data_IF_327775155960
#
_entry.id   IF_327775155960
#
_cell.length_a   1.000
_cell.length_b   1.000
_cell.length_c   1.000
_cell.angle_alpha   90.00
_cell.angle_beta   90.00
_cell.angle_gamma   90.00
#
_symmetry.space_group_name_H-M   'P 1'
#
loop_
_entity.id
_entity.type
_entity.pdbx_description
1 polymer ?
#
# COMPACT_ATOMS: atom_id res chain seq x y z
N UNK A 1 -27.15 -6.51 -17.18
CA UNK A 1 -26.18 -5.11 -16.69
C UNK A 1 -25.33 -6.14 -15.57
N UNK A 2 -24.15 -5.37 -15.72
CA UNK A 2 -23.54 -6.15 -14.40
C UNK A 2 -23.26 -5.25 -13.50
N UNK A 3 -22.52 -5.33 -12.47
CA UNK A 3 -22.52 -4.77 -11.27
C UNK A 3 -22.42 -2.97 -11.30
N UNK A 4 -21.35 -2.65 -12.42
CA UNK A 4 -20.49 -1.42 -12.60
C UNK A 4 -21.37 -0.72 -13.53
N UNK A 5 -22.58 -1.50 -13.81
CA UNK A 5 -23.31 -0.24 -14.96
C UNK A 5 -24.32 0.48 -14.20
N UNK A 6 -24.34 0.25 -12.82
CA UNK A 6 -25.24 1.09 -12.14
C UNK A 6 -24.57 2.41 -11.24
N UNK A 7 -23.26 2.06 -11.04
CA UNK A 7 -22.51 3.23 -10.50
C UNK A 7 -22.68 4.44 -10.92
N UNK A 8 -23.14 4.73 -12.34
CA UNK A 8 -23.39 6.50 -12.46
C UNK A 8 -24.38 6.63 -11.56
N UNK A 9 -25.42 5.42 -11.16
CA UNK A 9 -26.94 5.82 -10.57
C UNK A 9 -26.81 6.29 -9.30
N UNK A 10 -25.65 6.11 -8.76
CA UNK A 10 -24.84 6.09 -7.11
C UNK A 10 -24.55 7.60 -6.93
N UNK A 11 -24.47 8.04 -7.56
CA UNK A 11 -23.06 9.05 -8.31
C UNK A 11 -21.48 9.10 -8.22
N UNK A 12 -21.22 8.51 -9.58
CA UNK A 12 -20.37 8.27 -10.01
C UNK A 12 -18.77 8.62 -8.79
N UNK A 13 -18.81 9.52 -8.87
CA UNK A 13 -17.49 9.67 -7.56
C UNK A 13 -18.35 10.75 -6.32
N UNK A 14 -19.27 10.57 -5.87
CA UNK A 14 -20.18 11.26 -4.66
C UNK A 14 -19.39 11.75 -3.11
N UNK A 15 -19.95 12.06 -2.51
CA UNK A 15 -19.56 12.54 -0.97
C UNK A 15 -19.24 11.49 -0.40
N UNK A 16 -19.32 10.07 -0.14
CA UNK A 16 -19.12 9.21 0.09
C UNK A 16 -17.42 8.31 -0.22
N UNK A 17 -17.48 8.51 -1.91
CA UNK A 17 -16.61 8.21 -2.14
C UNK A 17 -15.13 9.00 -1.99
N UNK A 18 -15.33 10.03 -1.95
CA UNK A 18 -14.47 11.03 -1.72
C UNK A 18 -13.73 11.01 -0.34
N UNK A 19 -14.86 10.90 0.87
CA UNK A 19 -14.86 10.70 2.50
C UNK A 19 -13.64 9.58 2.57
N UNK A 20 -14.32 8.07 1.84
CA UNK A 20 -13.78 7.01 2.17
C UNK A 20 -12.32 7.18 1.47
N UNK A 21 -11.87 7.98 -0.20
CA UNK A 21 -10.56 7.89 -0.07
C UNK A 21 -9.93 9.15 -0.02
N UNK A 22 -10.31 9.94 1.38
CA UNK A 22 -9.57 10.87 1.78
C UNK A 22 -9.39 10.08 3.16
N UNK A 23 -9.74 8.89 3.92
CA UNK A 23 -9.74 8.54 4.85
C UNK A 23 -8.79 7.05 5.12
N UNK A 24 -8.92 6.64 3.82
CA UNK A 24 -8.25 5.36 3.58
C UNK A 24 -6.60 6.18 2.74
N UNK A 25 -6.31 7.41 1.94
CA UNK A 25 -5.14 7.59 1.96
C UNK A 25 -4.40 7.85 2.85
N UNK A 26 -4.97 8.31 3.87
CA UNK A 26 -4.22 8.38 5.34
C UNK A 26 -3.90 7.16 6.08
N UNK A 27 -4.17 6.25 5.63
CA UNK A 27 -3.67 4.85 6.65
C UNK A 27 -2.14 4.45 6.33
N UNK A 28 -1.76 5.05 4.91
CA UNK A 28 -0.41 4.98 4.31
C UNK A 28 0.46 5.73 4.99
N UNK A 29 0.58 6.80 5.69
CA UNK A 29 1.39 7.74 5.96
C UNK A 29 2.46 6.78 7.32
N UNK A 30 1.86 6.23 8.39
CA UNK A 30 3.06 5.63 9.45
C UNK A 30 3.61 4.72 8.56
N UNK A 31 3.43 3.45 7.30
CA UNK A 31 4.38 3.09 6.93
C UNK A 31 5.37 3.32 6.19
N UNK A 32 4.99 4.73 5.46
CA UNK A 32 5.79 5.59 4.57
C UNK A 32 6.74 5.80 5.51
N UNK A 33 6.83 6.89 6.40
CA UNK A 33 7.34 7.61 7.20
C UNK A 33 8.69 6.43 8.08
N UNK A 34 8.16 5.38 8.57
CA UNK A 34 8.72 4.52 9.20
C UNK A 34 9.49 3.84 8.39
N UNK A 35 9.43 3.13 7.23
CA UNK A 35 10.22 2.95 6.29
C UNK A 35 11.67 3.82 5.93
N UNK A 36 11.23 4.83 5.43
CA UNK A 36 12.42 6.03 4.87
C UNK A 36 12.98 6.62 6.12
N UNK A 37 12.36 6.70 7.03
CA UNK A 37 13.02 7.11 8.50
C UNK A 37 14.47 6.34 8.75
N UNK A 38 14.67 5.13 7.98
CA UNK A 38 15.57 4.30 7.88
C UNK A 38 17.03 5.22 6.80
N UNK A 39 16.65 6.12 6.20
CA UNK A 39 17.45 7.12 5.97
C UNK A 39 17.75 7.93 6.24
N UNK A 40 17.09 8.63 7.35
CA UNK A 40 17.81 9.78 8.05
C UNK A 40 18.27 9.25 9.48
N UNK A 41 18.02 7.60 9.89
CA UNK A 41 18.77 7.36 10.53
C UNK A 41 20.21 6.63 10.13
N UNK A 42 20.58 6.18 9.06
CA UNK A 42 21.55 5.83 8.31
C UNK A 42 22.90 7.18 8.03
N UNK A 43 22.49 7.96 8.24
CA UNK A 43 23.43 9.33 7.59
C UNK A 43 23.95 10.05 8.58
N UNK A 44 23.15 10.05 10.08
CA UNK A 44 24.00 11.05 11.75
C UNK A 44 25.40 10.33 12.14
N UNK A 45 26.50 10.56 11.96
CA UNK A 45 27.57 10.09 12.78
C UNK A 45 27.24 10.02 14.22
N UNK A 46 26.20 10.56 14.81
CA UNK A 46 25.80 11.16 16.60
C UNK A 46 25.01 9.21 16.60
N UNK A 47 24.02 9.03 15.69
CA UNK A 47 23.15 7.27 16.23
C UNK A 47 24.44 6.38 16.21
N UNK A 48 25.10 6.28 15.12
CA UNK A 48 26.29 5.03 15.37
C UNK A 48 27.51 4.81 16.25
N UNK A 49 27.66 6.44 16.38
CA UNK A 49 28.64 6.55 17.56
C UNK A 49 28.42 6.71 18.97
N UNK A 50 26.95 6.57 19.02
CA UNK A 50 26.25 6.03 20.49
C UNK A 50 26.52 4.94 20.94
N UNK A 51 26.19 3.86 19.79
CA UNK A 51 26.55 2.73 20.21
C UNK A 51 28.01 2.27 20.24
N UNK A 52 28.30 2.03 21.00
CA UNK A 52 29.57 1.26 21.62
C UNK A 52 31.22 1.49 20.02
N UNK A 53 30.80 3.33 20.14
CA UNK A 53 31.62 3.77 19.51
C UNK A 53 31.76 2.71 17.90
N UNK A 54 30.93 2.32 17.29
CA UNK A 54 30.44 1.82 15.87
C UNK A 54 30.72 2.79 14.51
N UNK A 55 31.23 3.66 14.73
CA UNK A 55 31.46 5.07 13.99
C UNK A 55 32.03 4.72 12.99
N UNK A 56 32.96 4.09 12.73
CA UNK A 56 33.69 3.52 11.39
C UNK A 56 33.63 2.28 10.69
N UNK A 57 32.53 1.52 11.25
CA UNK A 57 31.74 -0.19 10.93
C UNK A 57 31.06 0.41 9.80
N UNK A 58 31.25 0.82 8.82
CA UNK A 58 30.31 0.93 7.58
C UNK A 58 29.20 0.06 7.33
N UNK A 59 30.10 -1.59 7.09
CA UNK A 59 29.24 -2.51 7.23
C UNK A 59 28.20 -2.84 8.19
N UNK A 60 27.96 -2.35 9.20
CA UNK A 60 26.93 -2.41 10.28
C UNK A 60 25.43 -1.74 10.09
N UNK A 61 25.95 -0.57 9.30
CA UNK A 61 24.97 0.28 9.07
C UNK A 61 24.08 -0.64 7.89
N UNK A 62 24.62 -1.34 7.28
CA UNK A 62 24.70 -2.23 5.96
C UNK A 62 23.85 -3.41 6.65
N UNK A 63 24.11 -3.82 7.30
CA UNK A 63 23.66 -4.92 7.58
C UNK A 63 22.13 -4.80 8.60
N UNK A 64 21.94 -3.25 9.60
CA UNK A 64 20.61 -2.78 9.66
C UNK A 64 20.08 -2.49 8.86
N UNK A 65 20.20 -2.20 7.51
CA UNK A 65 19.37 -1.94 6.91
C UNK A 65 19.06 -3.00 6.02
N UNK A 66 19.83 -4.17 5.50
CA UNK A 66 19.46 -5.41 5.09
C UNK A 66 18.38 -6.20 6.22
N UNK A 67 18.71 -6.50 7.31
CA UNK A 67 17.91 -7.31 8.56
C UNK A 67 16.60 -6.45 8.46
N UNK A 68 16.80 -4.75 8.67
CA UNK A 68 15.27 -4.51 8.62
C UNK A 68 14.42 -4.88 7.32
N UNK A 69 14.94 -5.36 5.92
CA UNK A 69 14.09 -5.74 5.12
C UNK A 69 13.77 -6.77 4.91
N UNK A 70 14.33 -8.35 6.13
CA UNK A 70 14.37 -9.27 6.21
C UNK A 70 13.20 -9.35 7.64
N UNK A 71 12.80 -8.48 8.02
CA UNK A 71 11.61 -8.10 9.09
C UNK A 71 10.72 -7.51 7.77
N UNK A 72 11.05 -6.87 7.24
CA UNK A 72 9.37 -6.94 6.36
C UNK A 72 9.28 -8.07 5.53
N UNK A 73 9.76 -9.23 4.83
CA UNK A 73 9.91 -10.66 4.44
C UNK A 73 9.13 -11.48 5.28
N UNK A 74 9.61 -11.38 6.67
CA UNK A 74 8.51 -11.87 7.58
C UNK A 74 7.27 -11.46 8.10
N UNK A 75 7.20 -9.90 8.15
CA UNK A 75 6.03 -9.44 8.35
C UNK A 75 4.68 -9.83 7.06
N UNK A 76 5.07 -9.69 6.07
CA UNK A 76 4.22 -10.19 4.78
C UNK A 76 3.55 -11.33 5.07
N UNK A 77 4.55 -12.27 5.00
CA UNK A 77 4.46 -13.98 5.41
C UNK A 77 3.50 -14.33 6.48
N UNK A 78 4.02 -14.16 7.76
CA UNK A 78 3.19 -13.81 9.05
C UNK A 78 2.03 -13.33 9.21
N UNK A 79 1.59 -12.23 9.06
CA UNK A 79 0.84 -11.41 9.34
C UNK A 79 -0.09 -11.42 8.12
N UNK A 80 -0.13 -11.56 7.24
CA UNK A 80 -0.62 -12.20 5.67
C UNK A 80 -1.76 -13.58 6.50
N UNK A 81 -1.00 -14.50 6.64
CA UNK A 81 -1.73 -15.92 7.42
C UNK A 81 -2.44 -16.07 8.47
N UNK A 82 -1.98 -14.60 9.54
CA UNK A 82 -2.97 -14.30 10.55
C UNK A 82 -3.99 -13.50 10.23
N UNK A 83 -3.95 -12.93 9.32
CA UNK A 83 -5.28 -11.52 8.47
C UNK A 83 -6.08 -12.85 7.98
N UNK A 84 -5.23 -13.89 7.17
CA UNK A 84 -6.68 -14.88 6.73
C UNK A 84 -7.45 -15.83 7.81
N UNK A 85 -6.80 -16.16 8.95
CA UNK A 85 -7.36 -16.85 9.87
C UNK A 85 -8.05 -16.23 10.85
N UNK A 86 -7.56 -15.24 11.50
CA UNK A 86 -8.00 -13.97 12.53
C UNK A 86 -9.21 -13.16 12.00
N UNK A 87 -8.91 -12.80 10.58
CA UNK A 87 -9.56 -11.52 10.40
C UNK A 87 -8.67 -10.18 9.90
N UNK A 88 -8.94 -9.29 9.11
CA UNK A 88 -7.56 -8.49 8.61
C UNK A 88 -7.65 -7.07 10.03
N UNK A 89 -9.08 -7.10 10.51
CA UNK A 89 -9.24 -5.85 11.62
C UNK A 89 -8.74 -6.61 12.40
N UNK A 90 -8.48 -7.60 13.23
CA UNK A 90 -8.21 -8.11 14.39
C UNK A 90 -6.09 -7.80 14.02
N UNK A 91 -5.77 -8.30 13.16
CA UNK A 91 -4.36 -8.19 12.43
C UNK A 91 -3.94 -6.72 12.09
N UNK A 92 -4.93 -5.98 12.43
CA UNK A 92 -4.22 -4.41 11.78
C UNK A 92 -3.82 -3.60 12.87
N UNK A 93 -4.66 -4.20 14.10
CA UNK A 93 -4.48 -3.75 15.31
C UNK A 93 -3.62 -4.34 16.36
N UNK A 94 -2.96 -5.56 15.85
CA UNK A 94 -2.37 -6.77 16.57
C UNK A 94 -0.88 -5.59 15.44
N UNK A 95 -0.63 -5.26 14.19
CA UNK A 95 0.57 -4.77 14.02
C UNK A 95 0.53 -3.70 14.55
N UNK A 96 -0.58 -2.61 14.43
CA UNK A 96 0.15 -1.28 14.90
C UNK A 96 0.58 -1.47 16.51
N UNK A 97 -0.47 -2.49 17.57
CA UNK A 97 0.22 -2.14 18.41
C UNK A 97 1.66 -2.91 18.77
N UNK A 98 2.02 -3.49 18.20
CA UNK A 98 3.63 -4.23 17.79
C UNK A 98 4.69 -3.05 17.26
N UNK A 99 3.81 -2.41 16.36
CA UNK A 99 5.06 -1.47 15.68
C UNK A 99 5.11 -0.61 16.71
N UNK A 100 3.90 0.21 17.57
CA UNK A 100 4.20 1.30 18.13
C UNK A 100 4.86 0.89 19.22
N UNK A 101 4.83 -0.08 20.36
CA UNK A 101 5.52 -0.69 21.20
C UNK A 101 6.92 -0.85 21.43
N UNK A 102 7.10 -1.52 19.89
CA UNK A 102 8.38 -2.20 19.70
C UNK A 102 9.43 -0.63 19.06
N UNK A 103 8.72 0.25 17.95
CA UNK A 103 9.24 1.75 17.98
C UNK A 103 9.51 2.36 19.09
N UNK A 104 8.42 2.50 19.93
CA UNK A 104 9.53 3.06 21.23
C UNK A 104 10.14 3.09 22.22
N UNK A 105 10.40 1.09 21.84
CA UNK A 105 11.04 0.54 22.71
C UNK A 105 12.75 0.55 22.17
N UNK A 106 12.53 0.64 20.72
CA UNK A 106 14.24 0.67 19.92
C UNK A 106 14.27 2.11 20.28
N UNK A 107 13.38 3.48 20.63
CA UNK A 107 14.03 4.57 21.23
C UNK A 107 15.70 4.69 22.43
N UNK A 108 14.49 3.53 23.27
CA UNK A 108 15.60 3.31 24.13
C UNK A 108 16.16 1.92 24.21
N UNK A 109 17.03 1.52 22.92
CA UNK A 109 18.05 0.88 22.82
C UNK A 109 19.09 0.90 23.49
N UNK A 110 19.99 0.10 24.59
CA UNK A 110 20.91 0.25 25.17
C UNK A 110 22.29 -0.18 24.01
N UNK A 111 22.30 -0.93 23.51
CA UNK A 111 23.25 -1.33 22.53
C UNK A 111 22.34 -2.27 21.08
N UNK A 112 23.40 -1.47 20.02
CA UNK A 112 23.61 -1.96 18.72
C UNK A 112 22.51 -2.95 18.04
N UNK A 113 22.32 -4.39 18.80
CA UNK A 113 22.08 -5.62 18.92
C UNK A 113 20.53 -5.19 18.89
N UNK A 114 20.01 -5.21 19.65
CA UNK A 114 18.82 -4.96 20.89
C UNK A 114 18.18 -3.91 19.53
N UNK A 115 18.93 -2.29 19.13
CA UNK A 115 18.69 -1.60 18.20
C UNK A 115 18.33 -2.21 16.82
N UNK A 116 18.72 -3.13 16.21
CA UNK A 116 18.53 -4.07 15.26
C UNK A 116 17.27 -5.06 15.20
N UNK A 117 17.61 -5.83 16.31
CA UNK A 117 16.62 -6.56 16.34
C UNK A 117 15.01 -6.07 16.45
N UNK A 118 14.42 -4.57 17.81
CA UNK A 118 13.72 -3.97 17.47
C UNK A 118 13.19 -3.58 16.58
N UNK A 119 14.15 -2.80 15.40
CA UNK A 119 13.84 -2.53 14.43
C UNK A 119 13.36 -3.51 13.04
N UNK A 120 13.99 -4.97 13.40
CA UNK A 120 13.45 -5.58 12.55
C UNK A 120 12.11 -6.62 12.77
N UNK A 121 11.64 -6.44 14.31
CA UNK A 121 10.56 -6.88 14.75
C UNK A 121 9.48 -5.27 14.00
N UNK A 122 10.00 -4.47 14.30
CA UNK A 122 9.36 -3.44 14.15
C UNK A 122 8.82 -3.13 12.48
N UNK A 123 10.00 -3.25 11.62
CA UNK A 123 9.55 -3.45 10.00
C UNK A 123 8.64 -4.57 9.63
N UNK A 124 8.60 -5.81 10.27
CA UNK A 124 7.55 -7.00 10.17
C UNK A 124 6.36 -6.26 10.62
N UNK A 125 5.87 -5.96 11.49
CA UNK A 125 4.55 -5.10 12.17
C UNK A 125 4.14 -3.67 11.03
N UNK A 126 5.25 -3.08 10.98
CA UNK A 126 5.13 -1.80 9.83
C UNK A 126 4.44 -2.45 8.40
N UNK A 127 5.16 -3.13 7.98
CA UNK A 127 4.85 -3.49 6.63
C UNK A 127 4.22 -4.69 6.61
N UNK A 128 3.50 -5.38 7.84
CA UNK A 128 2.22 -6.70 7.97
C UNK A 128 0.89 -5.77 7.60
N UNK A 129 1.10 -4.05 8.80
CA UNK A 129 0.24 -2.96 8.68
C UNK A 129 0.08 -2.46 7.50
N UNK A 130 1.17 -2.23 6.93
CA UNK A 130 0.87 -1.29 5.17
C UNK A 130 0.51 -2.38 4.05
N UNK A 131 0.57 -3.79 4.81
CA UNK A 131 0.30 -4.67 3.60
C UNK A 131 -1.49 -5.39 3.34
N UNK A 132 -2.00 -5.47 4.89
CA UNK A 132 -3.05 -5.36 5.36
C UNK A 132 -3.88 -4.27 5.03
N UNK A 133 -2.83 -3.14 5.37
CA UNK A 133 -4.01 -1.72 4.88
C UNK A 133 -3.66 -1.59 3.38
N UNK A 134 -2.51 -2.02 2.59
CA UNK A 134 -2.68 -2.38 1.41
C UNK A 134 -4.06 -2.82 0.67
N UNK A 135 -4.07 -4.12 0.97
CA UNK A 135 -5.50 -5.03 0.95
C UNK A 135 -6.36 -4.40 1.51
N UNK A 136 -6.50 -3.77 2.51
CA UNK A 136 -7.81 -3.05 2.92
C UNK A 136 -8.48 -1.54 1.79
N UNK A 137 -7.18 -1.02 1.90
CA UNK A 137 -7.06 -0.04 0.31
C UNK A 137 -7.67 -0.41 -0.60
N UNK A 138 -7.29 -2.13 -0.64
CA UNK A 138 -6.88 -2.88 -2.07
C UNK A 138 -8.89 -3.20 -2.38
N UNK A 139 -9.10 -3.71 -0.86
CA UNK A 139 -10.44 -4.06 -0.84
C UNK A 139 -11.27 -3.16 -0.66
N UNK A 140 -10.95 -2.22 -0.13
CA UNK A 140 -11.74 -0.43 -0.18
C UNK A 140 -11.88 -0.07 -1.33
N UNK A 141 -10.80 0.38 -1.67
CA UNK A 141 -10.78 0.95 -3.36
C UNK A 141 -11.85 -0.49 -4.04
N UNK A 142 -11.66 -1.64 -4.06
CA UNK A 142 -12.31 -2.53 -4.30
C UNK A 142 -14.18 -2.69 -3.83
N UNK A 143 -14.24 -2.02 -2.71
CA UNK A 143 -15.64 -1.85 -2.27
C UNK A 143 -16.43 -0.22 -1.93
N UNK A 144 -15.75 0.31 -2.24
CA UNK A 144 -15.83 1.93 -2.12
C UNK A 144 -15.36 2.90 -2.80
N UNK A 145 -14.10 2.59 -3.85
CA UNK A 145 -13.42 3.52 -4.35
C UNK A 145 -13.22 3.02 -5.72
N UNK A 146 -13.71 1.54 -6.31
CA UNK A 146 -13.66 1.24 -8.11
C UNK A 146 -14.89 0.67 -7.82
N UNK A 147 -15.39 -0.23 -6.95
CA UNK A 147 -16.87 -0.70 -6.55
C UNK A 147 -17.88 0.00 -6.85
N UNK A 148 -17.86 1.45 -6.06
CA UNK A 148 -18.41 2.22 -6.23
C UNK A 148 -18.23 3.38 -6.67
N UNK A 149 -17.56 3.61 -7.44
CA UNK A 149 -16.57 4.99 -8.12
C UNK A 149 -16.70 4.00 -9.71
N UNK A 150 -17.04 4.74 -10.39
CA UNK A 150 -17.44 4.60 -12.10
C UNK A 150 -16.13 4.50 -12.78
N UNK A 151 -16.16 3.37 -13.58
CA UNK A 151 -15.10 3.36 -14.53
C UNK A 151 -14.28 4.68 -15.04
N UNK A 152 -15.03 5.31 -15.20
CA UNK A 152 -14.25 6.88 -15.65
C UNK A 152 -13.51 7.35 -14.35
N UNK A 153 -13.72 7.64 -13.28
CA UNK A 153 -12.85 7.89 -12.22
C UNK A 153 -11.69 7.08 -11.62
N UNK A 154 -11.98 5.57 -12.08
CA UNK A 154 -11.27 4.34 -11.49
C UNK A 154 -9.63 4.68 -11.43
N UNK A 155 -9.14 5.43 -12.56
CA UNK A 155 -7.69 5.81 -11.95
C UNK A 155 -7.18 7.03 -11.47
N UNK A 156 -8.12 8.08 -11.90
CA UNK A 156 -8.05 9.47 -10.55
C UNK A 156 -7.83 8.55 -9.15
N UNK A 157 -8.91 7.79 -8.71
CA UNK A 157 -8.96 7.41 -7.51
C UNK A 157 -7.97 6.34 -7.34
N UNK A 158 -7.09 6.01 -7.86
CA UNK A 158 -6.49 4.65 -7.51
C UNK A 158 -4.81 5.60 -7.31
N UNK A 159 -4.74 6.87 -8.23
CA UNK A 159 -3.55 7.89 -8.15
C UNK A 159 -3.41 8.67 -6.84
N UNK A 160 -4.91 9.01 -6.29
CA UNK A 160 -5.09 9.61 -4.98
C UNK A 160 -4.57 8.84 -3.98
N UNK A 161 -4.66 7.51 -4.35
CA UNK A 161 -4.65 6.90 -2.92
C UNK A 161 -2.79 6.43 -2.36
N UNK A 162 -1.97 6.57 -3.65
CA UNK A 162 -0.82 7.27 -3.28
C UNK A 162 -0.30 8.22 -3.05
N UNK A 163 -1.20 9.48 -3.13
CA UNK A 163 -0.30 10.61 -2.77
C UNK A 163 -0.03 10.89 -1.45
N UNK A 164 -0.23 9.31 -0.64
CA UNK A 164 0.02 9.29 0.69
C UNK A 164 1.33 9.61 1.14
N UNK A 165 2.17 8.79 0.31
CA UNK A 165 3.85 9.34 -0.34
C UNK A 165 4.52 10.23 -0.27
N UNK A 166 3.79 10.81 -0.77
CA UNK A 166 4.43 12.20 -1.18
C UNK A 166 4.46 13.06 0.44
N UNK A 167 3.20 12.70 0.71
CA UNK A 167 2.77 13.69 2.07
C UNK A 167 3.47 13.33 3.57
N UNK A 168 3.98 11.68 3.28
CA UNK A 168 4.75 11.16 4.65
C UNK A 168 6.47 11.62 3.88
N UNK A 169 6.79 11.98 3.21
CA UNK A 169 8.32 12.29 2.73
C UNK A 169 8.37 14.00 3.07
N UNK A 170 7.29 14.54 2.97
CA UNK A 170 6.91 15.58 3.87
C UNK A 170 7.19 16.03 5.06
N UNK A 171 6.18 14.82 5.44
CA UNK A 171 6.03 15.00 7.24
C UNK A 171 7.45 14.42 7.89
N UNK A 172 8.31 13.50 7.27
CA UNK A 172 9.33 13.09 7.42
C UNK A 172 10.36 13.74 7.66
N UNK A 173 10.28 14.85 6.30
CA UNK A 173 11.83 15.70 6.71
C UNK A 173 11.83 16.61 7.55
N UNK A 174 9.97 17.28 7.47
CA UNK A 174 9.70 18.07 8.89
C UNK A 174 10.05 17.60 9.91
N UNK A 175 9.73 16.26 10.67
CA UNK A 175 10.33 15.77 12.28
C UNK A 175 11.82 15.31 11.97
N UNK A 176 12.51 15.05 10.84
CA UNK A 176 13.90 15.19 10.97
C UNK A 176 14.43 16.45 11.04
N UNK A 177 14.16 17.16 10.43
CA UNK A 177 14.40 19.13 10.30
C UNK A 177 14.78 19.43 11.70
N UNK A 178 13.52 19.36 12.31
CA UNK A 178 13.29 20.04 13.82
C UNK A 178 14.26 19.22 14.79
N UNK A 179 13.81 17.73 14.66
CA UNK A 179 14.18 16.87 15.38
C UNK A 179 15.54 16.34 15.67
N UNK A 180 16.54 16.67 15.65
CA UNK A 180 18.05 16.24 15.53
C UNK A 180 18.27 15.11 16.01
N UNK A 181 17.94 14.95 17.11
CA UNK A 181 18.41 13.76 18.20
C UNK A 181 17.53 12.29 17.62
N UNK A 182 18.05 11.12 16.89
CA UNK A 182 17.04 9.91 16.70
C UNK A 182 16.38 9.19 17.36
N UNK A 183 16.48 9.32 18.82
CA UNK A 183 15.76 9.04 19.87
C UNK A 183 14.26 9.46 19.69
N UNK A 184 14.82 11.04 19.79
CA UNK A 184 13.30 11.91 19.98
C UNK A 184 12.39 11.86 18.32
N UNK A 185 13.47 11.38 17.75
CA UNK A 185 12.38 11.32 16.33
C UNK A 185 11.97 9.92 15.95
N UNK A 186 12.36 8.77 16.78
CA UNK A 186 11.76 7.73 16.76
C UNK A 186 10.62 7.73 17.56
N UNK A 187 10.56 8.33 18.50
CA UNK A 187 9.49 8.99 19.76
C UNK A 187 8.63 9.38 19.07
N UNK A 188 9.09 10.53 18.39
CA UNK A 188 7.50 11.56 17.69
C UNK A 188 7.23 10.61 16.89
N UNK A 189 7.74 9.84 16.08
CA UNK A 189 7.27 9.23 14.97
C UNK A 189 6.26 8.28 15.06
N UNK A 190 6.62 7.50 16.19
CA UNK A 190 6.05 6.12 16.41
C UNK A 190 4.52 6.62 17.54
N UNK A 191 4.95 8.19 18.52
CA UNK A 191 3.85 8.55 19.24
C UNK A 191 2.41 9.43 18.32
N UNK A 192 2.88 9.75 17.27
CA UNK A 192 2.29 10.19 16.10
C UNK A 192 1.33 9.51 15.80
N UNK A 193 1.97 8.45 15.14
CA UNK A 193 1.32 7.38 14.99
C UNK A 193 0.15 6.94 16.28
N UNK A 194 0.68 6.44 17.23
CA UNK A 194 -0.04 6.21 18.46
C UNK A 194 -1.75 7.09 18.69
N UNK A 195 -1.43 8.56 18.48
CA UNK A 195 -1.92 9.51 18.49
C UNK A 195 -2.88 9.31 17.36
N UNK A 196 -2.96 9.41 16.10
CA UNK A 196 -3.06 8.85 15.00
C UNK A 196 -4.48 8.08 15.12
N UNK A 197 -3.85 6.89 15.66
CA UNK A 197 -4.66 5.57 15.61
C UNK A 197 -5.91 5.57 16.61
N UNK A 198 -5.49 6.19 17.41
CA UNK A 198 -6.26 6.57 18.90
C UNK A 198 -7.57 7.12 18.23
N UNK A 199 -6.93 8.94 17.85
CA UNK A 199 -8.11 9.47 17.06
C UNK A 199 -9.07 8.55 15.77
N UNK A 200 -8.14 7.87 15.32
CA UNK A 200 -9.45 6.85 14.17
C UNK A 200 -10.67 5.50 15.04
N UNK A 201 -9.69 5.20 15.83
CA UNK A 201 -10.17 4.11 16.98
C UNK A 201 -11.39 5.18 17.48
N UNK A 202 -11.83 6.57 18.17
CA UNK A 202 -12.54 7.51 18.68
C UNK A 202 -13.20 8.10 17.86
N UNK A 203 -12.65 8.21 16.71
CA UNK A 203 -13.73 8.57 15.43
C UNK A 203 -14.83 7.64 15.10
N UNK A 204 -15.00 6.05 15.23
CA UNK A 204 -15.85 5.01 14.87
C UNK A 204 -16.35 5.21 15.84
N UNK A 205 -15.68 5.31 17.35
CA UNK A 205 -16.69 4.94 18.72
C UNK A 205 -17.71 6.54 19.05
N UNK A 206 -17.45 7.89 18.54
CA UNK A 206 -18.00 9.11 18.32
C UNK A 206 -19.24 8.94 17.18
N UNK A 207 -18.77 8.46 16.09
CA UNK A 207 -20.25 7.80 15.16
C UNK A 207 -21.31 7.03 15.91
N UNK A 208 -20.88 6.05 16.86
CA UNK A 208 -21.66 5.03 17.56
C UNK A 208 -22.60 5.57 19.00
N UNK A 209 -21.69 6.80 19.40
CA UNK A 209 -22.77 7.08 20.64
C UNK A 209 -23.89 7.49 20.63
N UNK A 210 -25.10 6.97 19.94
CA UNK A 210 -26.11 6.98 19.98
C UNK A 210 -26.60 5.96 20.61
N UNK A 211 -25.75 4.87 21.43
CA UNK A 211 -25.96 3.93 22.13
C UNK A 211 -25.20 3.52 23.21
N UNK A 212 -25.35 3.90 24.51
CA UNK A 212 -24.94 3.51 25.96
C UNK A 212 -23.84 3.63 26.09
N UNK A 213 -23.10 4.19 27.34
CA UNK A 213 -21.90 3.99 27.73
C UNK A 213 -22.13 2.80 29.15
N UNK A 214 -20.71 2.41 29.68
CA UNK A 214 -20.74 1.58 30.36
C UNK A 214 -20.40 0.14 30.16
N UNK A 215 -20.12 -0.20 29.60
CA UNK A 215 -18.91 -1.62 29.25
C UNK A 215 -17.62 -2.02 28.65
N UNK A 216 -16.97 -1.21 29.68
CA UNK A 216 -15.50 -0.18 29.32
C UNK A 216 -14.51 -1.81 29.76
N UNK A 217 -13.61 -1.96 28.94
CA UNK A 217 -12.39 -2.88 29.43
C UNK A 217 -12.17 -4.55 29.22
N UNK A 218 -13.00 -4.87 29.78
CA UNK A 218 -12.96 -6.36 29.47
C UNK A 218 -14.08 -7.53 28.11
N UNK A 219 -14.79 -6.46 27.71
CA UNK A 219 -15.58 -6.48 26.40
C UNK A 219 -14.71 -5.81 25.23
N UNK A 220 -14.04 -5.55 25.32
CA UNK A 220 -12.92 -4.87 24.66
C UNK A 220 -12.41 -5.70 23.56
N UNK A 221 -12.19 -7.10 23.57
CA UNK A 221 -11.01 -8.20 23.14
C UNK A 221 -12.02 -8.99 22.16
N UNK A 222 -13.18 -8.88 22.51
CA UNK A 222 -14.07 -10.09 22.07
C UNK A 222 -15.23 -10.22 20.79
N UNK A 223 -15.73 -9.08 20.95
CA UNK A 223 -16.76 -8.99 19.78
C UNK A 223 -16.43 -7.50 18.79
N UNK A 224 -15.88 -7.88 18.23
CA UNK A 224 -15.56 -7.44 16.70
C UNK A 224 -16.52 -6.96 16.03
N UNK A 225 -17.87 -6.84 16.00
CA UNK A 225 -18.61 -6.72 15.58
C UNK A 225 -18.93 -5.03 15.01
N UNK A 226 -19.01 -5.18 13.58
CA UNK A 226 -18.84 -3.81 13.12
C UNK A 226 -18.41 -2.78 12.84
N UNK A 227 -17.19 -2.58 11.80
CA UNK A 227 -16.45 -1.54 10.70
C UNK A 227 -17.58 -1.02 10.25
N UNK A 228 -18.80 0.09 10.88
CA UNK A 228 -19.79 0.00 9.91
C UNK A 228 -19.35 1.55 9.20
N UNK A 229 -18.43 1.99 9.08
CA UNK A 229 -18.13 3.32 8.35
C UNK A 229 -17.27 2.53 6.64
N UNK A 230 -16.77 1.71 6.55
CA UNK A 230 -16.05 1.31 5.35
C UNK A 230 -16.74 -0.46 5.73
N UNK A 231 -17.84 -0.47 4.60
CA UNK A 231 -18.50 -1.87 4.10
C UNK A 231 -17.66 -2.71 3.53
N UNK A 232 -17.64 -4.07 4.05
CA UNK A 232 -17.70 -4.85 2.96
C UNK A 232 -17.72 -5.28 1.39
N UNK A 233 -16.99 -5.88 0.98
CA UNK A 233 -17.17 -5.57 -0.35
C UNK A 233 -18.79 -6.48 -0.75
N UNK A 234 -19.42 -5.33 -1.69
CA UNK A 234 -20.82 -5.80 -1.87
C UNK A 234 -20.45 -7.10 -3.01
N UNK A 235 -19.63 -7.06 -4.32
CA UNK A 235 -19.19 -8.11 -4.87
C UNK A 235 -18.73 -9.47 -4.37
N UNK A 236 -18.12 -9.31 -3.48
CA UNK A 236 -17.91 -10.51 -2.11
C UNK A 236 -19.14 -10.92 -0.99
N UNK A 237 -19.83 -9.45 -0.63
CA UNK A 237 -21.15 -10.03 0.01
C UNK A 237 -22.38 -11.11 -1.19
N UNK A 238 -22.23 -10.46 -2.43
CA UNK A 238 -23.35 -11.06 -3.66
C UNK A 238 -22.71 -12.61 -3.41
N UNK A 239 -21.02 -12.93 -3.92
CA UNK A 239 -20.61 -14.26 -4.00
C UNK A 239 -20.50 -15.07 -2.94
N UNK A 240 -20.64 -14.74 -1.81
CA UNK A 240 -21.08 -15.53 -0.85
C UNK A 240 -22.70 -15.40 -0.54
N UNK A 241 -23.43 -15.04 -1.32
CA UNK A 241 -24.81 -14.96 -0.59
C UNK A 241 -25.63 -14.14 0.42
N UNK A 242 -25.11 -13.70 0.64
CA UNK A 242 -25.03 -12.34 1.49
C UNK A 242 -26.18 -11.22 1.04
N UNK A 243 -27.06 -11.23 0.26
CA UNK A 243 -27.80 -10.24 -0.50
C UNK A 243 -28.29 -9.18 0.88
N UNK A 244 -28.98 -9.25 1.73
CA UNK A 244 -28.92 -8.87 2.76
C UNK A 244 -28.25 -7.49 3.08
N UNK A 245 -27.15 -7.96 3.50
CA UNK A 245 -25.66 -7.03 3.67
C UNK A 245 -25.22 -6.23 2.64
N UNK A 246 -25.44 -7.03 1.40
CA UNK A 246 -25.73 -6.07 0.41
C UNK A 246 -26.13 -4.65 -0.02
N UNK A 247 -27.31 -5.54 0.45
CA UNK A 247 -28.28 -4.49 0.16
C UNK A 247 -28.09 -3.06 0.83
N UNK A 248 -28.01 -3.42 2.32
CA UNK A 248 -27.70 -2.41 3.67
C UNK A 248 -26.42 -1.71 2.73
N UNK A 249 -25.55 -2.11 2.79
CA UNK A 249 -24.46 -1.20 2.17
C UNK A 249 -24.91 -0.27 1.00
N UNK A 250 -25.24 -0.78 -0.27
CA UNK A 250 -25.82 -0.17 -1.10
C UNK A 250 -26.79 1.08 -0.57
N UNK A 251 -27.94 0.72 -0.01
CA UNK A 251 -28.74 1.91 0.60
C UNK A 251 -28.12 3.03 1.60
N UNK A 252 -27.12 2.31 2.12
CA UNK A 252 -26.17 3.56 3.24
C UNK A 252 -25.55 4.09 2.54
N UNK A 253 -24.40 3.75 0.98
CA UNK A 253 -23.77 4.91 0.85
C UNK A 253 -25.01 5.58 -0.24
N UNK A 254 -25.78 5.57 -1.15
CA UNK A 254 -26.87 6.38 -1.34
C UNK A 254 -27.25 7.48 -0.30
N UNK A 255 -27.78 6.51 0.47
CA UNK A 255 -28.47 7.64 1.52
C UNK A 255 -27.31 9.05 1.79
N UNK A 256 -25.79 8.50 1.97
CA UNK A 256 -24.45 9.49 1.81
C UNK A 256 -24.64 10.46 0.76
N UNK A 257 -24.43 9.96 -0.33
CA UNK A 257 -24.73 10.37 -1.49
C UNK A 257 -26.31 11.18 -2.30
N UNK A 258 -27.31 11.24 -1.06
CA UNK A 258 -28.31 11.93 -1.37
C UNK A 258 -29.34 11.42 -2.47
N UNK A 259 -29.29 10.23 -2.85
CA UNK A 259 -29.44 9.40 -3.87
C UNK A 259 -30.43 8.60 -3.30
N UNK A 260 -32.00 8.67 -3.90
CA UNK A 260 -32.91 7.75 -3.27
C UNK A 260 -33.18 6.60 -4.43
N UNK A 261 -32.95 5.49 -3.61
CA UNK A 261 -33.50 4.56 -4.43
C UNK A 261 -34.81 3.54 -3.74
N UNK A 262 -35.76 3.18 -4.93
CA UNK A 262 -36.48 2.11 -4.66
C UNK A 262 -36.35 1.09 -4.04
N UNK A 263 -37.18 0.50 -3.66
CA UNK A 263 -36.91 -1.31 -3.50
C UNK A 263 -36.78 -2.22 -4.62
N UNK A 264 -37.55 -1.66 -5.41
CA UNK A 264 -38.08 -2.43 -6.97
C UNK A 264 -36.15 -2.23 -7.74
N UNK A 265 -35.44 -1.08 -7.36
CA UNK A 265 -33.80 -1.45 -8.24
C UNK A 265 -33.90 -2.74 -7.76
N UNK A 266 -33.45 -2.95 -7.06
CA UNK A 266 -32.64 -4.16 -6.61
C UNK A 266 -32.94 -5.88 -7.23
N UNK A 267 -34.44 -5.71 -7.87
CA UNK A 267 -34.82 -6.53 -8.89
C UNK A 267 -34.61 -6.45 -10.08
N UNK A 268 -35.23 -5.36 -10.60
CA UNK A 268 -34.58 -5.00 -11.97
C UNK A 268 -33.74 -4.90 -12.54
N UNK A 269 -32.35 -5.02 -11.36
CA UNK A 269 -31.17 -4.79 -12.11
C UNK A 269 -30.06 -6.50 -11.61
N UNK A 270 -30.90 -7.48 -11.56
CA UNK A 270 -30.69 -8.68 -11.35
C UNK A 270 -29.95 -9.00 -10.24
N UNK A 271 -29.77 -8.29 -9.36
CA UNK A 271 -28.59 -8.14 -7.99
C UNK A 271 -28.75 -9.54 -7.44
N UNK A 272 -29.28 -10.99 -8.03
CA UNK A 272 -29.87 -11.63 -6.74
C UNK A 272 -29.01 -12.58 -8.11
N UNK A 273 -28.67 -12.27 -8.81
CA UNK A 273 -28.90 -13.34 -10.15
C UNK A 273 -27.30 -14.42 -10.33
N UNK A 274 -26.14 -13.82 -9.82
CA UNK A 274 -24.94 -13.79 -10.06
C UNK A 274 -24.13 -15.14 -9.80
N UNK A 275 -24.68 -16.57 -9.08
CA UNK A 275 -24.89 -17.45 -9.04
C UNK A 275 -25.05 -18.32 -9.43
N UNK A 276 -25.70 -18.31 -10.73
CA UNK A 276 -26.31 -19.26 -11.86
C UNK A 276 -25.19 -18.79 -13.40
N UNK A 277 -24.25 -17.94 -12.95
CA UNK A 277 -22.69 -18.01 -13.93
C UNK A 277 -21.74 -19.24 -13.51
N UNK A 278 -21.57 -19.80 -12.43
CA UNK A 278 -20.54 -20.39 -11.96
C UNK A 278 -20.71 -21.53 -12.46
N UNK A 279 -19.98 -22.57 -13.10
CA UNK A 279 -19.74 -23.59 -13.52
C UNK A 279 -20.72 -24.70 -12.90
N UNK A 280 -21.48 -25.11 -12.36
CA UNK A 280 -22.03 -26.38 -11.47
C UNK A 280 -21.01 -27.72 -11.44
N UNK A 281 -19.92 -27.41 -11.89
CA UNK A 281 -18.66 -28.29 -11.88
C UNK A 281 -17.57 -27.92 -11.12
N UNK A 282 -17.67 -26.82 -10.47
CA UNK A 282 -16.51 -26.68 -9.73
C UNK A 282 -17.21 -26.63 -8.29
N UNK A 283 -17.11 -27.94 -7.56
CA UNK A 283 -17.34 -28.19 -6.50
C UNK A 283 -16.00 -27.57 -5.45
N UNK A 284 -15.54 -26.74 -5.16
CA UNK A 284 -14.28 -25.76 -4.34
C UNK A 284 -14.62 -24.42 -4.42
N UNK A 285 -14.38 -23.78 -3.34
CA UNK A 285 -14.35 -22.50 -3.15
C UNK A 285 -12.78 -21.54 -3.75
N UNK A 286 -12.62 -20.98 -4.70
CA UNK A 286 -11.47 -20.49 -5.27
C UNK A 286 -10.40 -20.29 -4.23
N UNK A 287 -9.40 -20.80 -4.37
CA UNK A 287 -8.14 -20.90 -4.10
C UNK A 287 -7.04 -20.26 -4.67
N UNK A 288 -6.25 -19.40 -3.83
CA UNK A 288 -5.19 -18.93 -4.05
C UNK A 288 -4.39 -20.35 -5.58
N UNK A 289 -4.15 -21.28 -5.27
CA UNK A 289 -3.46 -21.93 -6.18
C UNK A 289 -4.60 -22.04 -7.83
N UNK A 290 -5.45 -21.73 -7.60
CA UNK A 290 -6.35 -21.35 -8.88
C UNK A 290 -5.64 -20.62 -9.65
N UNK A 291 -5.35 -19.58 -9.40
CA UNK A 291 -4.19 -18.41 -9.85
C UNK A 291 -3.11 -19.25 -11.28
N UNK A 292 -2.63 -20.03 -10.25
CA UNK A 292 -1.55 -20.66 -10.92
C UNK A 292 -2.12 -21.97 -11.84
N UNK A 293 -3.23 -22.49 -11.83
CA UNK A 293 -3.44 -23.37 -12.80
C UNK A 293 -3.66 -23.67 -14.06
N UNK A 294 -4.38 -22.47 -14.70
CA UNK A 294 -4.47 -22.39 -16.32
C UNK A 294 -3.24 -21.28 -16.39
N UNK A 295 -2.17 -21.69 -17.49
CA UNK A 295 -1.17 -21.42 -17.97
C UNK A 295 -0.97 -19.57 -18.38
N UNK A 296 -2.20 -19.14 -19.04
CA UNK A 296 -2.41 -17.58 -19.52
C UNK A 296 -2.46 -17.12 -18.43
N UNK A 297 -3.19 -17.23 -16.64
CA UNK A 297 -3.57 -16.77 -15.47
C UNK A 297 -1.78 -17.23 -15.16
N UNK A 298 -1.11 -17.85 -15.08
CA UNK A 298 0.10 -18.20 -14.39
C UNK A 298 1.21 -17.50 -14.77
N UNK A 299 1.17 -17.21 -16.42
CA UNK A 299 1.98 -16.18 -16.78
C UNK A 299 1.70 -14.62 -16.79
N UNK A 300 0.54 -14.30 -16.37
CA UNK A 300 0.18 -12.85 -15.67
C UNK A 300 0.75 -12.81 -14.58
N UNK A 301 0.29 -13.84 -13.78
CA UNK A 301 0.33 -13.63 -12.38
C UNK A 301 2.02 -13.12 -11.78
N UNK A 302 2.93 -14.36 -12.82
CA UNK A 302 4.51 -14.49 -12.91
C UNK A 302 4.49 -12.86 -13.20
N UNK A 303 4.28 -12.12 -14.29
CA UNK A 303 4.77 -10.98 -14.94
C UNK A 303 4.05 -9.83 -13.44
N UNK A 304 3.40 -9.88 -13.10
CA UNK A 304 3.02 -9.14 -12.44
C UNK A 304 3.52 -8.62 -10.71
N UNK A 305 4.27 -10.17 -10.28
CA UNK A 305 5.13 -10.77 -9.12
C UNK A 305 6.19 -9.83 -9.59
N UNK A 306 6.47 -10.39 -10.89
CA UNK A 306 8.25 -9.27 -11.44
C UNK A 306 8.25 -7.60 -11.82
N UNK A 307 7.17 -7.36 -12.22
CA UNK A 307 6.81 -6.03 -11.87
C UNK A 307 6.68 -5.38 -10.66
N UNK A 308 6.35 -6.08 -9.54
CA UNK A 308 5.95 -5.58 -8.28
C UNK A 308 7.63 -5.63 -7.80
N UNK A 309 8.07 -6.30 -7.80
CA UNK A 309 9.71 -6.69 -7.49
C UNK A 309 10.29 -5.62 -7.88
N UNK A 310 10.79 -5.31 -8.87
CA UNK A 310 11.26 -4.66 -10.59
C UNK A 310 10.82 -3.46 -9.76
N UNK A 311 10.01 -2.94 -9.22
CA UNK A 311 9.39 -1.45 -8.44
C UNK A 311 9.91 -1.56 -7.16
N UNK A 312 9.75 -2.50 -6.14
CA UNK A 312 10.50 -2.11 -4.93
C UNK A 312 11.63 -2.06 -4.93
N UNK A 313 12.31 -2.72 -6.38
CA UNK A 313 13.97 -2.42 -6.28
C UNK A 313 14.25 -1.01 -6.70
N UNK A 314 13.84 -0.75 -7.47
CA UNK A 314 13.85 1.12 -7.99
C UNK A 314 13.57 1.83 -7.04
N UNK A 315 12.60 1.85 -6.20
CA UNK A 315 11.96 2.32 -5.28
C UNK A 315 12.70 3.00 -4.54
N UNK A 316 12.58 1.74 -3.79
CA UNK A 316 13.69 1.54 -2.18
C UNK A 316 15.51 1.93 -2.35
N UNK A 317 16.01 1.17 -3.41
CA UNK A 317 17.13 1.42 -4.03
C UNK A 317 17.77 2.57 -4.17
N UNK A 318 16.81 3.60 -4.79
CA UNK A 318 16.76 5.20 -4.84
C UNK A 318 16.44 6.04 -3.75
N UNK A 319 15.94 5.84 -2.76
CA UNK A 319 15.57 6.16 -1.81
C UNK A 319 16.96 6.04 -0.50
N UNK A 320 17.07 4.86 -0.30
CA UNK A 320 18.25 4.38 0.40
C UNK A 320 19.72 5.10 -0.04
N UNK A 321 19.75 4.90 -1.28
CA UNK A 321 21.11 6.22 -1.55
C UNK A 321 20.85 7.42 -1.74
N UNK A 322 19.97 7.99 -0.94
CA UNK A 322 19.63 9.66 -1.03
C UNK A 322 20.77 10.01 -0.72
N UNK A 323 21.30 9.91 0.33
CA UNK A 323 22.19 10.20 1.68
C UNK A 323 24.00 10.56 0.66
N UNK A 324 23.85 9.55 -0.75
CA UNK A 324 25.06 9.68 -1.61
C UNK A 324 25.22 10.60 -2.22
N UNK A 325 24.30 11.21 -3.19
CA UNK A 325 23.89 12.13 -4.09
C UNK A 325 24.63 13.28 -4.01
N UNK A 326 25.33 13.75 -2.48
CA UNK A 326 26.30 15.14 -2.66
C UNK A 326 25.19 16.47 -1.85
N UNK A 327 24.09 15.92 -2.41
CA UNK A 327 23.00 17.05 -1.73
C UNK A 327 22.19 16.56 -0.83
N UNK A 328 21.68 17.93 0.00
CA UNK A 328 21.51 17.75 1.53
C UNK A 328 20.05 16.72 1.44
N UNK A 329 20.43 15.86 2.36
CA UNK A 329 19.00 14.86 2.88
C UNK A 329 17.86 15.57 2.71
N UNK A 330 16.98 16.22 3.55
CA UNK A 330 16.10 17.17 3.63
C UNK A 330 15.79 17.86 2.08
N UNK A 331 16.58 18.36 1.62
CA UNK A 331 16.39 19.12 0.26
C UNK A 331 16.21 17.94 -0.85
N UNK A 332 16.73 16.81 -0.47
CA UNK A 332 16.66 15.44 -1.65
C UNK A 332 14.89 15.02 -1.62
N UNK A 333 14.22 14.78 0.00
CA UNK A 333 13.18 14.34 -0.10
C UNK A 333 12.13 14.80 -0.45
N UNK A 334 12.50 16.91 0.09
CA UNK A 334 11.20 17.21 -0.79
C UNK A 334 11.77 17.68 -2.20
N UNK A 335 12.73 17.19 -2.70
CA UNK A 335 12.73 17.19 -4.82
C UNK A 335 11.51 15.86 -4.92
N UNK A 336 11.88 14.87 -3.78
CA UNK A 336 11.36 13.59 -4.11
C UNK A 336 9.85 13.95 -3.98
N UNK A 337 9.25 14.73 -3.34
CA UNK A 337 8.09 14.73 -2.50
C UNK A 337 7.19 15.31 -3.17
N UNK A 338 7.95 16.70 -4.53
CA UNK A 338 7.49 17.65 -5.25
C UNK A 338 7.09 16.55 -7.11
N UNK A 339 8.43 15.49 -7.23
CA UNK A 339 8.54 15.23 -8.37
C UNK A 339 7.53 14.05 -8.19
N UNK A 340 7.23 13.43 -6.98
CA UNK A 340 6.05 12.17 -7.31
C UNK A 340 4.31 13.22 -7.60
N UNK A 341 4.38 14.42 -6.38
CA UNK A 341 3.47 14.81 -6.85
C UNK A 341 2.95 15.28 -8.39
N UNK A 342 3.83 15.81 -8.97
CA UNK A 342 3.84 16.25 -10.81
C UNK A 342 3.62 15.02 -11.59
N UNK A 343 4.38 13.88 -11.43
CA UNK A 343 4.47 12.80 -11.61
C UNK A 343 2.77 11.76 -11.45
N UNK A 344 2.58 12.21 -10.48
CA UNK A 344 0.83 11.97 -10.19
C UNK A 344 -0.21 12.64 -11.36
N UNK A 345 -0.04 13.69 -11.28
CA UNK A 345 -0.82 14.47 -12.42
C UNK A 345 -0.51 14.31 -13.33
N UNK A 346 0.88 14.38 -14.22
CA UNK A 346 0.62 13.42 -15.35
C UNK A 346 0.11 11.97 -15.58
N UNK A 347 1.00 11.16 -14.69
CA UNK A 347 0.03 9.88 -14.97
C UNK A 347 -0.99 9.25 -15.24
N UNK A 348 -1.81 10.22 -14.55
CA UNK A 348 -3.75 10.52 -14.63
C UNK A 348 -4.00 10.95 -16.10
N UNK A 349 -3.47 11.95 -16.70
CA UNK A 349 -3.48 12.15 -17.84
C UNK A 349 -3.11 10.72 -18.83
N UNK A 350 -1.76 10.56 -18.64
CA UNK A 350 -1.34 9.36 -19.80
C UNK A 350 -1.88 8.09 -19.70
N UNK A 351 -2.64 8.09 -18.23
CA UNK A 351 -3.11 6.54 -18.49
C UNK A 351 -4.61 6.73 -19.04
N UNK A 352 -5.07 7.59 -19.17
CA UNK A 352 -6.78 8.18 -19.65
C UNK A 352 -6.27 8.28 -21.07
N UNK A 353 -5.45 9.06 -21.50
CA UNK A 353 -4.62 9.19 -23.29
C UNK A 353 -4.52 7.45 -23.91
N UNK A 354 -3.66 7.14 -22.99
CA UNK A 354 -2.42 6.13 -23.55
C UNK A 354 -3.21 4.70 -23.64
N UNK A 355 -3.45 4.20 -22.33
CA UNK A 355 -4.15 3.13 -21.75
C UNK A 355 -2.80 2.87 -20.96
N UNK A 356 -3.38 1.78 -20.22
CA UNK A 356 -2.71 0.95 -18.50
C UNK A 356 -1.59 0.15 -19.36
N UNK A 357 -1.36 -0.25 -19.97
CA UNK A 357 -0.02 -1.41 -20.51
C UNK A 357 0.75 -0.75 -21.50
N UNK A 358 1.04 0.13 -22.14
CA UNK A 358 1.92 1.54 -22.99
C UNK A 358 2.23 1.80 -21.40
N UNK A 359 1.60 2.71 -20.88
CA UNK A 359 1.87 3.35 -19.66
C UNK A 359 3.07 2.75 -18.92
N UNK A 360 2.46 2.01 -18.88
CA UNK A 360 3.48 1.03 -17.30
C UNK A 360 4.68 1.14 -18.52
N UNK A 361 4.34 0.03 -19.55
CA UNK A 361 6.12 0.07 -20.55
C UNK A 361 6.76 1.51 -20.29
N UNK A 362 6.36 2.35 -20.78
CA UNK A 362 6.79 3.58 -20.90
C UNK A 362 7.51 3.76 -19.57
N UNK A 363 6.64 4.03 -18.82
CA UNK A 363 7.21 4.37 -17.57
C UNK A 363 8.40 3.48 -16.90
N UNK A 364 8.40 2.03 -17.22
CA UNK A 364 9.78 1.49 -16.82
C UNK A 364 10.71 1.47 -17.83
N UNK A 365 10.60 1.43 -19.26
CA UNK A 365 11.90 2.07 -19.77
C UNK A 365 12.20 3.28 -19.75
N UNK A 366 11.28 4.36 -19.40
CA UNK A 366 12.28 5.79 -19.15
C UNK A 366 12.90 5.69 -17.68
N UNK A 367 12.49 5.10 -16.52
CA UNK A 367 13.00 4.50 -15.63
C UNK A 367 14.44 3.63 -15.41
N UNK A 368 14.71 2.37 -16.15
CA UNK A 368 15.46 2.13 -16.53
C UNK A 368 16.52 2.97 -17.48
N UNK A 369 16.35 3.62 -18.80
CA UNK A 369 17.02 4.53 -19.02
C UNK A 369 17.44 5.64 -18.23
N UNK A 370 17.07 6.20 -17.14
CA UNK A 370 17.60 7.22 -16.39
C UNK A 370 18.66 6.81 -16.01
N UNK A 371 18.13 5.22 -14.59
CA UNK A 371 19.14 4.73 -14.03
C UNK A 371 20.71 4.15 -14.74
N UNK A 372 20.38 3.94 -16.28
CA UNK A 372 21.77 4.18 -17.26
C UNK A 372 21.99 5.12 -17.24
N UNK A 373 21.30 6.27 -17.37
CA UNK A 373 22.17 7.42 -17.54
C UNK A 373 23.23 8.24 -15.96
N UNK A 374 22.31 7.46 -15.44
CA UNK A 374 22.74 7.99 -14.20
C UNK A 374 24.29 6.59 -13.77
N UNK A 375 24.81 5.68 -14.27
CA UNK A 375 25.93 5.47 -14.15
C UNK A 375 26.90 6.40 -14.73
N UNK A 376 27.00 7.01 -16.10
CA UNK A 376 27.69 8.02 -16.29
C UNK A 376 28.07 9.41 -15.57
N UNK A 377 27.29 9.80 -14.93
CA UNK A 377 26.99 11.01 -13.91
C UNK A 377 28.44 10.42 -12.64
N UNK A 378 29.56 11.85 -12.90
CA UNK A 378 30.34 10.83 -12.04
C UNK A 378 29.77 11.74 -10.40
N UNK A 379 29.39 11.22 -9.82
CA UNK A 379 28.45 11.59 -8.54
C UNK A 379 29.58 11.31 -7.48
N UNK A 380 29.96 11.91 -6.38
CA UNK A 380 30.37 11.68 -5.17
C UNK A 380 30.25 10.35 -4.38
N UNK A 381 29.16 9.55 -5.32
CA UNK A 381 28.96 8.63 -4.47
C UNK A 381 29.53 7.12 -5.34
N UNK A 382 30.11 7.48 -6.66
CA UNK A 382 31.00 6.83 -6.89
C UNK A 382 32.60 6.63 -6.49
N UNK A 383 33.17 7.99 -6.04
CA UNK A 383 34.10 7.92 -5.00
C UNK A 383 34.20 7.18 -3.90
N UNK A 384 32.55 6.85 -3.14
CA UNK A 384 32.72 6.41 -2.32
C UNK A 384 32.35 5.03 -2.18
N UNK A 385 31.80 4.46 -3.04
CA UNK A 385 31.79 3.01 -3.31
C UNK A 385 33.05 1.99 -4.20
N UNK A 386 34.13 2.87 -4.63
CA UNK A 386 35.77 2.31 -4.71
C UNK A 386 35.52 1.04 -4.54
N UNK A 387 35.75 0.58 -3.22
CA UNK A 387 36.25 -0.83 -2.65
C UNK A 387 35.30 -1.79 -3.26
N UNK A 388 34.48 -2.15 -3.69
CA UNK A 388 33.83 -3.78 -4.54
C UNK A 388 33.48 -3.35 -5.93
N UNK A 389 32.50 -2.82 -6.18
CA UNK A 389 31.59 -2.23 -7.48
C UNK A 389 30.72 -1.11 -7.70
N UNK A 390 31.16 -0.20 -8.15
CA UNK A 390 30.30 1.37 -7.93
C UNK A 390 28.89 1.44 -8.72
N UNK A 391 28.89 0.87 -9.99
CA UNK A 391 27.88 0.57 -11.00
C UNK A 391 26.64 -0.04 -10.27
N UNK A 392 27.12 -1.08 -9.77
CA UNK A 392 26.16 -2.89 -9.63
C UNK A 392 24.68 -2.34 -9.24
N UNK A 393 24.75 -1.69 -8.43
CA UNK A 393 23.05 -1.40 -8.13
C UNK A 393 22.66 -0.65 -9.18
N UNK A 394 22.64 -0.04 -9.85
CA UNK A 394 22.17 0.94 -10.87
C UNK A 394 22.21 0.22 -12.54
N UNK A 395 22.68 -0.87 -12.41
CA UNK A 395 23.21 -1.95 -13.85
C UNK A 395 21.88 -3.18 -13.00
N UNK A 396 22.12 -3.17 -12.05
CA UNK A 396 20.78 -3.99 -11.78
C UNK A 396 19.35 -3.67 -11.83
N UNK A 397 19.43 -2.54 -11.27
CA UNK A 397 18.06 -1.86 -12.00
C UNK A 397 17.71 -1.69 -13.16
N UNK A 398 18.80 -1.26 -13.95
CA UNK A 398 18.88 -0.84 -15.07
C UNK A 398 17.82 -1.79 -16.04
N UNK A 399 18.96 -3.27 -15.48
CA UNK A 399 18.30 -4.58 -16.21
C UNK A 399 17.10 -5.19 -16.11
N UNK A 400 17.06 -4.71 -14.58
CA UNK A 400 15.27 -5.22 -14.27
C UNK A 400 14.45 -4.36 -14.84
N UNK A 401 14.83 -2.83 -14.73
CA UNK A 401 13.67 -2.06 -15.23
C UNK A 401 13.09 -2.46 -17.02
N UNK A 402 14.10 -2.75 -17.71
CA UNK A 402 14.05 -2.92 -19.27
C UNK A 402 13.58 -4.45 -19.50
N UNK A 403 13.86 -5.42 -18.55
CA UNK A 403 13.47 -6.58 -18.34
C UNK A 403 12.33 -7.02 -18.50
N UNK A 404 11.95 -5.88 -17.21
CA UNK A 404 10.39 -5.71 -17.13
C UNK A 404 9.24 -5.19 -18.02
N UNK A 405 9.91 -4.23 -18.22
CA UNK A 405 9.10 -3.46 -19.22
C UNK A 405 8.73 -4.83 -20.43
N UNK A 406 9.69 -4.96 -21.08
CA UNK A 406 9.39 -6.44 -22.50
C UNK A 406 8.75 -7.30 -21.77
N UNK A 407 8.39 -7.71 -20.82
CA UNK A 407 7.73 -8.80 -20.16
C UNK A 407 6.11 -8.60 -20.24
N UNK A 408 6.07 -7.21 -20.07
CA UNK A 408 4.99 -6.13 -19.91
C UNK A 408 4.12 -6.52 -20.67
N UNK A 409 4.57 -7.04 -22.50
CA UNK A 409 4.07 -7.17 -23.81
C UNK A 409 2.84 -7.77 -23.54
N UNK A 410 3.55 -9.21 -22.71
CA UNK A 410 2.63 -9.95 -22.50
C UNK A 410 1.02 -9.93 -21.70
N UNK A 411 0.82 -8.36 -21.12
CA UNK A 411 -0.15 -7.92 -20.76
C UNK A 411 -1.34 -7.60 -21.69
N UNK A 412 -2.68 -8.34 -20.89
CA UNK A 412 -3.80 -7.48 -21.92
C UNK A 412 -3.73 -6.51 -21.92
N UNK A 413 -4.49 -5.19 -22.81
CA UNK A 413 -4.62 -3.38 -22.24
C UNK A 413 -6.00 -4.36 -22.20
N UNK A 414 -6.47 -3.35 -21.30
CA UNK A 414 -7.76 -2.80 -20.32
C UNK A 414 -8.79 -1.44 -20.93
N UNK A 415 -7.80 -0.78 -21.35
CA UNK A 415 -8.57 0.82 -21.85
C UNK A 415 -9.65 0.26 -22.77
N UNK A 416 -11.40 0.91 -22.71
CA UNK A 416 -12.15 0.62 -22.90
C UNK A 416 -12.59 -0.37 -23.35
N UNK A 417 -12.03 -1.76 -22.16
CA UNK A 417 -12.94 -3.02 -22.33
C UNK A 417 -13.26 -3.31 -20.88
N UNK A 418 -14.28 -3.68 -20.28
CA UNK A 418 -14.36 -4.51 -19.45
C UNK A 418 -13.76 -4.94 -18.87
N UNK A 419 -13.51 -4.88 -17.33
CA UNK A 419 -12.34 -5.64 -16.66
C UNK A 419 -13.24 -7.28 -16.19
N UNK A 420 -12.33 -8.02 -16.13
CA UNK A 420 -13.10 -9.45 -15.72
C UNK A 420 -13.42 -9.34 -14.21
N UNK A 421 -14.34 -10.04 -14.07
CA UNK A 421 -14.80 -10.03 -12.73
C UNK A 421 -14.78 -11.70 -11.74
N UNK A 422 -14.35 -12.25 -12.75
CA UNK A 422 -14.41 -13.63 -12.56
C UNK A 422 -13.30 -14.73 -13.35
N UNK A 423 -12.90 -15.72 -12.35
CA UNK A 423 -11.63 -16.16 -12.64
C UNK A 423 -11.65 -16.62 -14.40
N UNK A 424 -12.88 -16.79 -14.83
CA UNK A 424 -12.92 -17.38 -15.93
C UNK A 424 -12.93 -16.15 -17.18
N UNK A 425 -13.57 -15.06 -16.95
CA UNK A 425 -13.40 -13.80 -17.40
C UNK A 425 -12.05 -13.23 -17.33
N UNK A 426 -10.89 -13.68 -16.45
CA UNK A 426 -9.79 -13.35 -16.59
C UNK A 426 -8.92 -14.93 -17.32
N UNK A 427 -9.48 -15.91 -17.65
CA UNK A 427 -8.96 -16.61 -18.67
C UNK A 427 -8.94 -15.83 -19.86
N UNK A 428 -10.14 -15.32 -20.44
CA UNK A 428 -10.54 -15.10 -21.84
C UNK A 428 -10.43 -13.86 -22.07
N UNK A 429 -9.83 -12.89 -21.56
CA UNK A 429 -9.10 -11.62 -20.71
C UNK A 429 -8.29 -10.67 -21.97
N UNK A 430 -8.70 -10.52 -23.33
CA UNK A 430 -7.68 -10.35 -24.03
C UNK A 430 -6.82 -11.40 -24.73
N UNK A 431 -7.49 -12.39 -25.36
CA UNK A 431 -7.10 -13.71 -26.23
C UNK A 431 -7.73 -13.14 -27.25
#
# INVERSE_FOLDING_TARGET
MGFDDFLPTLGEFGTYQKIICALVSTFQFPAVTSVLAIVFLATPANLWCSFDLICDRKYLINLSQSLFFVGVLIGCVTFGAIADRFGRKVTLILCNIIFVLIGIGAAFSPNYITFVVMRTIEAAACFGFALISYVIDFLVFLSSGTEFVGPSKRAFVSVMLTAAFPLGYILLTFYAYFINNWRHLLLALHLTFAIYFFFYLKLEFSLKQHCLLVRTVIFYFLHVDDFSFIPESVRWQISKGRYKEAQATVKRVAKINKVKLTDDFFYQHNFYRTRETTNPERNHDPNLIDLFRTPVLRKRMIVLIIVWMTNNLIFYGLHLSTGSFGVNIYLSFLISAVVEIVAMIICILVIEQVGRRYSLIACLAISGIASCIAIFIPTPLMLLLYDVWPPGSLVLQTIAALVTAALCLILPETRGKKLPETLEDGETFGM
#
